data_IF_190093490599
#
_entry.id   IF_190093490599
#
_cell.length_a   1.000
_cell.length_b   1.000
_cell.length_c   1.000
_cell.angle_alpha   90.00
_cell.angle_beta   90.00
_cell.angle_gamma   90.00
#
_symmetry.space_group_name_H-M   'P 1'
#
loop_
_entity.id
_entity.type
_entity.pdbx_description
1 polymer ?
#
# COMPACT_ATOMS: atom_id res chain seq x y z
N UNK A 1 39.42 41.31 3.72
CA UNK A 1 38.58 40.40 3.12
C UNK A 1 37.43 40.55 3.09
N UNK A 2 36.75 41.29 2.70
CA UNK A 2 35.55 41.33 2.54
C UNK A 2 34.42 40.95 1.56
N UNK A 3 34.08 39.82 1.99
CA UNK A 3 32.99 39.24 0.46
C UNK A 3 31.78 39.71 0.45
N UNK A 4 31.81 40.55 -0.63
CA UNK A 4 30.69 40.60 -1.13
C UNK A 4 29.98 39.83 -1.61
N UNK A 5 28.58 39.48 -1.22
CA UNK A 5 27.51 38.70 -1.94
C UNK A 5 26.81 39.37 -2.46
N UNK A 6 26.49 39.21 -3.85
CA UNK A 6 25.87 39.90 -5.03
C UNK A 6 24.29 39.10 -5.07
N UNK A 7 23.13 39.99 -4.37
CA UNK A 7 21.95 39.60 -4.92
C UNK A 7 21.79 39.74 -6.39
N UNK A 8 21.36 39.25 -7.42
CA UNK A 8 20.39 38.99 -8.20
C UNK A 8 19.91 37.87 -9.08
N UNK A 9 18.58 37.95 -9.64
CA UNK A 9 18.12 36.56 -10.46
C UNK A 9 17.52 35.48 -9.78
N UNK A 10 16.26 35.70 -9.59
CA UNK A 10 15.66 35.42 -10.89
C UNK A 10 13.85 34.77 -10.18
N UNK A 11 12.63 35.70 -10.77
CA UNK A 11 11.70 35.25 -10.07
C UNK A 11 11.13 34.74 -11.41
N UNK A 12 10.92 33.08 -11.19
CA UNK A 12 10.18 31.94 -12.28
C UNK A 12 8.95 32.09 -11.99
N UNK A 13 7.77 32.03 -12.66
CA UNK A 13 6.71 31.97 -12.68
C UNK A 13 5.76 30.87 -12.47
N UNK A 14 5.33 31.04 -11.15
CA UNK A 14 4.37 29.68 -10.76
C UNK A 14 3.10 29.77 -11.69
N UNK A 15 3.29 28.37 -12.01
CA UNK A 15 2.25 27.64 -13.02
C UNK A 15 1.49 26.91 -11.82
N UNK A 16 0.50 27.09 -11.18
CA UNK A 16 -0.65 26.95 -10.33
C UNK A 16 -0.67 25.88 -11.05
N UNK A 17 -0.78 24.44 -11.39
CA UNK A 17 -1.21 23.43 -11.37
C UNK A 17 -2.63 23.32 -10.56
N UNK A 18 -3.51 24.05 -10.81
CA UNK A 18 -5.27 23.27 -10.20
C UNK A 18 -5.32 22.17 -10.34
N UNK A 19 -4.77 21.64 -9.16
CA UNK A 19 -5.27 19.87 -8.79
C UNK A 19 -6.88 19.98 -8.40
N UNK A 20 -7.81 19.87 -9.44
CA UNK A 20 -8.78 19.52 -8.96
C UNK A 20 -9.28 18.12 -8.61
N UNK A 21 -9.49 18.43 -6.89
CA UNK A 21 -9.72 17.39 -6.08
C UNK A 21 -11.25 17.05 -5.71
N UNK A 22 -11.02 15.76 -7.39
CA UNK A 22 -12.51 14.90 -7.45
C UNK A 22 -12.46 13.92 -6.60
N UNK A 23 -12.83 13.88 -5.20
CA UNK A 23 -12.95 12.32 -4.78
C UNK A 23 -13.40 11.89 -6.15
N UNK A 24 -13.13 10.47 -6.44
CA UNK A 24 -13.91 9.52 -7.54
C UNK A 24 -14.69 8.97 -6.62
N UNK A 25 -16.18 8.60 -7.00
CA UNK A 25 -16.89 7.89 -6.77
C UNK A 25 -16.68 6.48 -6.72
N UNK A 26 -16.97 6.34 -5.88
CA UNK A 26 -16.25 4.54 -5.60
C UNK A 26 -17.14 3.41 -5.96
N UNK A 27 -17.15 3.14 -7.66
CA UNK A 27 -18.02 1.95 -8.36
C UNK A 27 -17.10 0.73 -7.80
N UNK A 28 -18.26 -0.31 -7.11
CA UNK A 28 -17.36 -1.95 -7.28
C UNK A 28 -16.19 -2.13 -8.35
N UNK A 29 -16.28 -0.97 -9.61
CA UNK A 29 -15.42 -1.57 -10.28
C UNK A 29 -13.75 -1.16 -9.90
N UNK A 30 -13.72 -0.47 -8.89
CA UNK A 30 -12.34 0.15 -8.47
C UNK A 30 -11.95 1.07 -9.30
N UNK A 31 -10.55 1.73 -9.28
CA UNK A 31 -10.27 3.28 -9.46
C UNK A 31 -8.86 2.66 -10.85
N UNK A 32 -8.96 2.96 -12.21
CA UNK A 32 -8.01 2.06 -13.48
C UNK A 32 -6.81 2.76 -13.14
N UNK A 33 -5.86 1.89 -13.17
CA UNK A 33 -4.37 2.07 -13.36
C UNK A 33 -4.25 2.71 -14.54
N UNK A 34 -3.75 4.43 -14.63
CA UNK A 34 -3.67 4.67 -15.78
C UNK A 34 -2.14 4.49 -16.44
N UNK A 35 -2.39 3.73 -17.08
CA UNK A 35 -0.89 2.86 -18.31
C UNK A 35 -1.23 1.22 -18.08
N UNK A 36 -1.72 0.69 -17.51
CA UNK A 36 -1.23 -0.73 -17.16
C UNK A 36 -0.08 -0.95 -15.82
N UNK A 37 0.24 0.15 -15.44
CA UNK A 37 1.25 0.30 -14.37
C UNK A 37 0.92 0.10 -12.91
N UNK A 38 1.62 0.13 -12.19
CA UNK A 38 1.41 0.02 -10.67
C UNK A 38 1.77 1.40 -10.66
N UNK A 39 0.55 1.98 -9.41
CA UNK A 39 0.83 3.60 -8.92
C UNK A 39 2.11 4.36 -8.36
N UNK A 40 2.72 5.16 -8.49
CA UNK A 40 4.10 5.59 -7.90
C UNK A 40 3.45 5.52 -6.50
N UNK A 41 4.95 6.17 -5.43
CA UNK A 41 5.23 5.49 -4.23
C UNK A 41 3.93 7.22 -3.54
N UNK A 42 4.42 8.36 -4.26
CA UNK A 42 3.52 9.71 -3.58
C UNK A 42 2.43 9.50 -3.32
N UNK A 43 1.78 8.92 -4.99
CA UNK A 43 0.70 8.38 -5.44
C UNK A 43 -0.37 7.82 -3.90
N UNK A 44 0.39 6.72 -3.71
CA UNK A 44 0.01 5.80 -2.84
C UNK A 44 -0.66 6.27 -1.48
N UNK A 45 0.86 7.32 -1.14
CA UNK A 45 0.95 7.66 -0.01
C UNK A 45 -0.10 8.80 0.38
N UNK A 46 -0.51 9.40 -0.85
CA UNK A 46 -1.02 10.57 -0.50
C UNK A 46 -3.09 9.90 -0.50
N UNK A 47 -2.85 8.74 -1.41
CA UNK A 47 -4.18 8.18 -1.40
C UNK A 47 -4.50 7.67 0.21
N UNK A 48 -3.84 7.02 1.10
CA UNK A 48 -3.17 6.55 2.19
C UNK A 48 -3.45 7.64 3.21
N UNK A 49 -3.06 8.64 2.96
CA UNK A 49 -3.24 9.82 4.20
C UNK A 49 -4.35 10.49 3.99
N UNK A 50 -4.64 10.73 2.50
CA UNK A 50 -6.13 11.68 2.85
C UNK A 50 -7.47 11.00 1.68
N UNK A 51 -7.73 9.40 2.04
CA UNK A 51 -8.76 8.75 1.79
C UNK A 51 -9.28 8.41 3.81
N UNK A 52 -10.52 9.38 3.48
CA UNK A 52 -11.50 8.58 4.42
C UNK A 52 -12.01 7.27 4.78
N UNK A 53 -11.89 6.38 6.24
CA UNK A 53 -12.61 5.28 6.51
C UNK A 53 -13.70 5.11 5.58
N UNK A 54 -14.29 5.62 5.39
CA UNK A 54 -16.03 6.03 5.12
C UNK A 54 -15.54 5.77 3.55
N UNK A 55 -14.94 5.80 2.59
CA UNK A 55 -15.01 6.30 1.46
C UNK A 55 -14.03 5.18 1.07
N UNK A 56 -13.86 3.89 1.63
CA UNK A 56 -13.26 2.90 1.44
C UNK A 56 -13.92 1.32 1.78
N UNK A 57 -13.10 0.46 0.88
CA UNK A 57 -14.23 -1.09 0.59
C UNK A 57 -13.79 -1.63 1.93
N UNK A 58 -14.72 -2.09 2.89
CA UNK A 58 -14.13 -3.64 4.07
C UNK A 58 -13.53 -4.91 3.29
N UNK A 59 -13.60 -4.80 2.17
CA UNK A 59 -12.69 -5.54 1.52
C UNK A 59 -12.62 -5.77 -0.11
N UNK A 60 -11.72 -6.38 -0.94
CA UNK A 60 -11.42 -6.43 -2.53
C UNK A 60 -13.08 -7.08 -2.53
N UNK A 61 -13.57 -6.63 -3.43
CA UNK A 61 -14.65 -6.69 -4.62
C UNK A 61 -14.44 -8.05 -4.85
N UNK A 62 -15.25 -8.96 -5.63
CA UNK A 62 -15.29 -10.12 -5.78
C UNK A 62 -15.47 -9.28 -7.36
N UNK A 63 -15.26 -10.60 -8.09
CA UNK A 63 -15.24 -9.96 -10.21
C UNK A 63 -13.57 -9.68 -10.80
N UNK A 64 -13.98 -9.55 -11.85
CA UNK A 64 -12.69 -9.32 -12.65
C UNK A 64 -11.77 -8.03 -12.19
N UNK A 65 -10.60 -8.11 -12.69
CA UNK A 65 -9.81 -6.99 -11.29
C UNK A 65 -8.66 -6.79 -12.78
N UNK A 66 -8.83 -6.38 -13.94
CA UNK A 66 -8.05 -5.61 -14.81
C UNK A 66 -7.47 -4.46 -14.94
N UNK A 67 -6.22 -4.34 -14.49
CA UNK A 67 -5.53 -3.05 -14.42
C UNK A 67 -6.25 -1.87 -13.45
N UNK A 68 -6.40 -2.39 -12.10
CA UNK A 68 -7.25 -1.76 -11.31
C UNK A 68 -6.75 -1.17 -9.95
N UNK A 69 -7.33 -0.39 -9.44
CA UNK A 69 -6.61 -0.53 -7.54
C UNK A 69 -8.07 -0.55 -6.89
N UNK A 70 -7.93 -0.65 -5.33
CA UNK A 70 -8.71 -0.19 -4.32
C UNK A 70 -8.11 0.21 -2.95
N UNK A 71 -9.06 0.83 -2.44
CA UNK A 71 -8.22 1.26 -0.85
C UNK A 71 -9.53 0.24 -0.26
N UNK A 72 -9.01 -0.36 0.53
CA UNK A 72 -9.35 -1.49 1.51
C UNK A 72 -8.97 -1.02 2.88
N UNK A 73 -10.06 -1.04 3.86
CA UNK A 73 -9.99 -1.41 5.68
C UNK A 73 -8.92 -2.18 5.91
N UNK A 74 -7.66 -2.32 6.72
CA UNK A 74 -7.00 -3.48 6.88
C UNK A 74 -6.85 -3.04 9.03
N UNK A 75 -7.81 -2.84 9.37
CA UNK A 75 -7.69 -3.44 10.40
C UNK A 75 -7.43 -4.30 10.75
N UNK A 76 -7.82 -5.69 10.73
CA UNK A 76 -7.51 -7.23 10.76
C UNK A 76 -5.95 -7.60 10.63
N UNK A 77 -5.49 -6.89 10.05
CA UNK A 77 -3.99 -7.56 10.00
C UNK A 77 -3.16 -6.18 10.48
N UNK A 78 -3.76 -4.80 11.21
CA UNK A 78 -3.10 -4.45 12.21
C UNK A 78 -2.96 -5.01 13.47
N UNK A 79 -4.30 -5.64 13.75
CA UNK A 79 -4.83 -6.48 15.12
C UNK A 79 -3.36 -7.62 15.13
N UNK A 80 -3.44 -7.85 13.85
CA UNK A 80 -2.48 -9.78 13.79
C UNK A 80 -1.32 -9.32 14.09
N UNK A 81 -0.80 -8.13 13.31
CA UNK A 81 0.79 -7.76 13.71
C UNK A 81 0.59 -7.46 14.81
N UNK A 82 -0.24 -6.47 15.87
CA UNK A 82 0.34 -6.87 17.18
C UNK A 82 0.09 -7.99 17.95
N UNK A 83 -0.34 -8.94 17.16
CA UNK A 83 -0.63 -10.09 17.91
C UNK A 83 0.89 -11.19 17.54
N UNK A 84 1.80 -10.59 16.83
CA UNK A 84 3.18 -11.34 15.99
C UNK A 84 2.62 -12.10 14.77
N UNK A 85 1.29 -12.17 14.14
CA UNK A 85 0.83 -12.91 13.20
C UNK A 85 1.35 -11.67 12.17
N UNK A 86 1.43 -13.01 10.80
CA UNK A 86 1.40 -12.31 9.26
C UNK A 86 0.21 -11.76 9.01
N UNK A 87 0.61 -10.67 8.20
CA UNK A 87 -0.75 -10.33 7.44
C UNK A 87 -1.33 -10.90 6.30
N UNK A 88 -2.53 -11.12 6.22
CA UNK A 88 -3.17 -11.66 4.98
C UNK A 88 -3.70 -11.04 4.06
N UNK A 89 -3.75 -11.01 2.66
CA UNK A 89 -4.43 -10.04 2.01
C UNK A 89 -5.03 -10.74 0.80
N UNK A 90 -6.51 -11.48 1.45
CA UNK A 90 -7.72 -11.92 0.90
C UNK A 90 -7.96 -11.42 -0.49
N UNK A 91 -8.47 -12.83 -1.41
CA UNK A 91 -9.28 -11.68 -2.59
C UNK A 91 -9.91 -13.20 -3.38
N UNK A 92 -10.64 -12.78 -4.04
CA UNK A 92 -11.13 -14.39 -5.14
C UNK A 92 -10.74 -14.68 -6.09
N UNK A 93 -9.30 -14.58 -6.34
CA UNK A 93 -8.47 -15.15 -7.81
C UNK A 93 -6.97 -15.74 -6.74
N UNK A 94 -6.76 -15.93 -5.28
CA UNK A 94 -6.94 -17.08 -4.61
C UNK A 94 -5.07 -17.89 -5.00
N UNK A 95 -4.61 -17.18 -5.70
CA UNK A 95 -3.64 -19.17 -6.95
C UNK A 95 -1.96 -17.75 -6.80
N UNK A 96 -1.92 -16.72 -5.56
CA UNK A 96 -0.91 -15.83 -6.14
C UNK A 96 0.27 -16.90 -4.99
N UNK A 97 1.30 -16.35 -5.76
CA UNK A 97 3.20 -16.64 -5.77
C UNK A 97 3.40 -15.22 -4.93
N UNK A 98 4.09 -15.57 -3.39
CA UNK A 98 4.06 -14.14 -2.91
C UNK A 98 5.77 -14.10 -3.22
N UNK A 99 6.32 -13.36 -3.94
CA UNK A 99 7.44 -12.94 -4.07
C UNK A 99 8.57 -12.32 -3.15
N UNK A 100 8.11 -10.87 -2.51
CA UNK A 100 8.56 -10.35 -1.83
C UNK A 100 8.22 -9.15 -0.96
N UNK A 101 8.31 -8.96 -0.06
CA UNK A 101 7.83 -7.80 0.66
C UNK A 101 8.90 -6.88 1.00
N UNK A 102 8.87 -5.42 0.31
CA UNK A 102 9.74 -4.37 0.43
C UNK A 102 9.46 -3.35 1.60
N UNK A 103 10.11 -3.01 2.51
CA UNK A 103 9.83 -1.94 3.72
C UNK A 103 10.78 -1.06 3.23
N UNK A 104 9.99 0.66 3.05
CA UNK A 104 10.91 1.30 2.67
C UNK A 104 10.76 2.70 3.90
N UNK A 105 11.08 3.59 3.99
CA UNK A 105 11.51 4.85 5.28
C UNK A 105 11.21 6.04 4.28
N UNK A 106 10.32 6.75 4.07
CA UNK A 106 10.58 8.52 4.21
C UNK A 106 10.40 9.73 5.40
N UNK A 107 10.68 10.50 4.64
CA UNK A 107 10.60 12.01 5.44
C UNK A 107 9.48 12.84 4.58
N UNK A 108 8.53 13.04 5.16
CA UNK A 108 7.29 13.56 4.22
C UNK A 108 7.77 15.56 4.71
N UNK A 109 8.57 16.26 3.84
CA UNK A 109 8.80 17.12 3.27
C UNK A 109 7.83 18.42 2.41
N UNK A 110 6.74 18.99 2.50
CA UNK A 110 6.12 20.12 1.91
C UNK A 110 5.64 18.84 0.94
N UNK A 111 4.57 18.05 1.10
CA UNK A 111 4.09 17.18 0.02
C UNK A 111 4.75 16.05 -0.55
N UNK A 112 6.81 16.34 -0.56
CA UNK A 112 7.57 15.78 -1.65
C UNK A 112 7.77 14.72 -0.32
N UNK A 113 8.15 13.62 -0.40
CA UNK A 113 8.63 12.08 -0.02
C UNK A 113 10.29 11.80 -0.59
N UNK A 114 10.98 11.97 1.12
CA UNK A 114 12.20 11.92 0.71
C UNK A 114 12.72 10.74 1.26
N UNK A 115 13.39 9.68 0.43
CA UNK A 115 13.91 8.37 1.02
C UNK A 115 14.64 8.60 1.82
N UNK A 116 14.69 7.46 2.94
CA UNK A 116 15.49 7.70 4.08
C UNK A 116 15.81 6.49 4.66
N UNK A 117 16.76 5.68 4.99
CA UNK A 117 17.50 4.73 5.16
C UNK A 117 17.63 4.38 6.89
N UNK A 118 16.95 3.13 7.49
CA UNK A 118 17.60 3.27 8.93
C UNK A 118 18.49 2.10 8.73
N UNK A 119 19.94 2.18 9.60
CA UNK A 119 20.79 1.03 9.86
C UNK A 119 21.81 2.10 10.84
N UNK A 120 22.10 0.81 12.00
CA UNK A 120 22.99 1.24 13.01
C UNK A 120 21.75 2.07 13.89
N UNK A 121 21.05 2.17 13.90
CA UNK A 121 20.22 2.41 14.88
C UNK A 121 19.73 3.79 14.45
N UNK A 122 20.10 4.40 13.42
CA UNK A 122 20.23 6.04 13.06
C UNK A 122 19.50 6.23 11.52
N UNK A 123 18.66 7.07 10.78
CA UNK A 123 18.75 7.32 10.00
C UNK A 123 19.25 8.20 9.22
N UNK A 124 19.52 7.52 8.08
CA UNK A 124 20.50 7.84 6.98
C UNK A 124 20.31 8.30 5.62
N UNK A 125 20.38 9.52 5.07
CA UNK A 125 20.34 9.93 3.39
C UNK A 125 21.42 9.31 2.93
N UNK A 126 21.27 9.04 1.47
CA UNK A 126 22.06 9.24 0.28
C UNK A 126 22.87 10.23 -0.18
N UNK A 127 24.07 9.76 -0.17
CA UNK A 127 24.76 11.62 -0.88
C UNK A 127 25.73 11.01 -1.40
N UNK A 128 25.90 11.90 -2.93
CA UNK A 128 27.00 11.42 -3.56
C UNK A 128 28.55 12.26 -2.87
N UNK A 129 29.19 11.22 -2.83
CA UNK A 129 31.11 12.00 -2.51
C UNK A 129 31.98 11.22 -3.59
N UNK A 130 32.70 11.85 -3.43
CA UNK A 130 33.57 11.27 -4.96
C UNK A 130 33.25 10.54 -5.72
N UNK A 131 32.50 10.83 -6.39
CA UNK A 131 31.56 10.00 -7.28
C UNK A 131 30.92 8.60 -6.97
N UNK A 132 31.28 8.61 -5.93
CA UNK A 132 30.30 7.15 -4.74
C UNK A 132 29.37 7.37 -3.85
N UNK A 133 28.28 7.28 -3.92
CA UNK A 133 27.34 7.28 -3.02
C UNK A 133 27.71 6.15 -1.45
N UNK A 134 27.55 8.05 -0.38
CA UNK A 134 28.42 7.05 0.92
C UNK A 134 26.36 7.41 1.69
N UNK A 135 26.08 6.54 2.97
CA UNK A 135 25.31 6.81 3.28
C UNK A 135 25.81 7.68 5.02
N UNK A 136 24.98 8.71 4.93
CA UNK A 136 25.21 9.75 5.95
C UNK A 136 23.91 10.09 6.81
N UNK A 137 24.52 10.19 8.14
CA UNK A 137 23.55 10.11 9.62
C UNK A 137 22.89 11.40 9.39
N UNK A 138 21.64 11.33 9.16
CA UNK A 138 20.58 12.84 9.63
C UNK A 138 21.12 13.97 10.50
N UNK A 139 21.42 15.20 10.63
CA UNK A 139 21.50 15.45 12.37
C UNK A 139 20.54 17.22 11.81
N UNK A 140 19.74 17.28 13.08
CA UNK A 140 19.29 16.63 13.67
C UNK A 140 18.76 15.13 13.10
N UNK A 141 18.77 14.39 14.15
CA UNK A 141 18.05 12.35 14.07
C UNK A 141 16.95 13.19 14.08
N UNK A 142 16.40 12.24 13.38
CA UNK A 142 14.74 11.94 13.10
C UNK A 142 14.14 11.19 14.72
N UNK A 143 12.73 11.42 14.86
CA UNK A 143 11.98 10.78 15.84
C UNK A 143 11.46 9.51 14.68
N UNK A 144 10.77 8.83 15.47
CA UNK A 144 9.78 7.49 14.67
C UNK A 144 9.18 7.83 14.13
N UNK A 145 8.35 8.35 14.86
CA UNK A 145 6.87 8.97 14.47
C UNK A 145 7.02 10.55 13.35
N UNK A 146 8.44 10.92 12.97
CA UNK A 146 8.37 11.55 12.33
C UNK A 146 8.89 10.94 10.44
N UNK A 147 9.36 9.60 10.54
CA UNK A 147 9.30 8.88 9.50
C UNK A 147 8.06 8.47 8.96
N UNK A 148 7.63 8.01 7.77
CA UNK A 148 6.73 7.04 7.09
C UNK A 148 7.32 6.25 6.80
N UNK A 149 6.73 5.07 7.82
CA UNK A 149 7.18 3.71 7.25
C UNK A 149 6.09 3.20 6.49
N UNK A 150 6.68 2.87 5.22
CA UNK A 150 6.33 1.82 3.93
C UNK A 150 6.09 0.91 3.78
N UNK A 151 5.22 -0.22 3.56
CA UNK A 151 5.70 -1.59 2.95
C UNK A 151 4.22 -2.09 1.81
N UNK A 152 5.39 -2.93 0.53
CA UNK A 152 5.04 -3.43 -0.20
C UNK A 152 4.72 -5.01 -0.41
N UNK A 153 3.46 -5.40 -0.41
CA UNK A 153 3.62 -7.25 -0.27
C UNK A 153 3.61 -7.07 -2.62
N UNK A 154 4.65 -7.89 -3.21
CA UNK A 154 4.19 -8.07 -4.05
C UNK A 154 4.08 -9.43 -4.04
N UNK A 155 2.96 -10.15 -5.69
CA UNK A 155 2.34 -11.46 -5.46
C UNK A 155 2.37 -11.70 -7.19
N UNK A 156 2.71 -12.50 -7.79
CA UNK A 156 2.39 -12.88 -8.98
C UNK A 156 1.00 -13.93 -8.88
N UNK A 157 0.38 -13.86 -10.26
CA UNK A 157 -0.53 -15.11 -10.28
C UNK A 157 0.15 -16.36 -10.86
N UNK A 158 -0.56 -17.46 -10.27
CA UNK A 158 0.32 -18.86 -10.70
C UNK A 158 0.14 -19.36 -12.08
N UNK A 159 -0.77 -19.20 -12.93
CA UNK A 159 -0.82 -19.41 -13.94
C UNK A 159 -0.88 -18.24 -14.95
N UNK A 160 -0.68 -17.39 -14.67
CA UNK A 160 -0.49 -16.14 -15.64
C UNK A 160 0.75 -15.05 -14.56
N UNK A 161 1.57 -15.12 -15.45
CA UNK A 161 2.79 -14.39 -14.93
C UNK A 161 2.60 -12.65 -15.26
N UNK A 162 2.11 -12.62 -16.25
CA UNK A 162 1.53 -10.94 -16.50
C UNK A 162 0.63 -10.19 -15.49
N UNK A 163 -0.17 -11.07 -14.74
CA UNK A 163 -0.98 -10.74 -13.47
C UNK A 163 -0.40 -10.80 -12.40
N UNK A 164 -0.53 -9.51 -11.62
CA UNK A 164 0.17 -9.49 -10.78
C UNK A 164 -0.72 -8.28 -9.63
N UNK A 165 0.14 -8.85 -8.37
CA UNK A 165 -0.91 -7.80 -7.30
C UNK A 165 0.25 -7.65 -6.55
N UNK A 166 0.10 -5.74 -6.53
CA UNK A 166 0.51 -5.01 -5.08
C UNK A 166 -0.26 -4.62 -3.61
N UNK A 167 -0.25 -4.89 -2.90
CA UNK A 167 -0.36 -4.09 -1.51
C UNK A 167 0.20 -3.63 -1.14
N UNK A 168 0.11 -1.98 -0.81
CA UNK A 168 0.82 -0.99 -0.13
C UNK A 168 0.40 -0.32 0.91
N UNK A 169 0.68 -0.14 2.08
CA UNK A 169 0.18 0.06 3.08
C UNK A 169 1.08 1.16 4.04
N UNK A 170 0.88 1.71 4.59
CA UNK A 170 1.77 3.10 6.04
C UNK A 170 1.77 2.43 7.01
N UNK A 171 2.70 2.57 7.93
CA UNK A 171 2.91 1.96 9.57
C UNK A 171 3.08 3.33 10.47
N UNK A 172 2.27 4.08 10.30
CA UNK A 172 1.78 5.32 11.13
C UNK A 172 0.52 5.72 11.82
N UNK A 173 0.63 5.88 12.83
CA UNK A 173 -0.26 6.62 13.98
C UNK A 173 -1.66 7.16 13.40
N UNK A 174 -0.81 8.08 13.02
CA UNK A 174 -1.32 9.12 12.25
C UNK A 174 -1.99 9.10 10.75
N UNK A 175 -1.92 7.71 10.62
CA UNK A 175 -3.15 7.60 8.96
C UNK A 175 -4.11 6.32 9.71
N UNK A 176 -5.34 6.28 8.84
CA UNK A 176 -5.68 5.17 9.33
C UNK A 176 -5.50 3.90 8.68
N UNK A 177 -5.48 2.97 9.23
CA UNK A 177 -5.58 1.43 9.02
C UNK A 177 -5.83 1.04 7.45
N UNK A 178 -5.54 1.33 6.44
CA UNK A 178 -5.78 1.62 4.99
C UNK A 178 -4.82 0.66 4.58
N UNK A 179 -4.94 0.13 3.33
CA UNK A 179 -4.46 -0.89 2.47
C UNK A 179 -4.80 -0.51 0.91
N UNK A 180 -4.22 -0.06 -0.09
CA UNK A 180 -4.16 0.01 -1.59
C UNK A 180 -3.52 -1.10 -2.08
N UNK A 181 -4.77 -1.35 -2.96
CA UNK A 181 -4.71 -3.04 -3.19
C UNK A 181 -4.30 -2.64 -4.60
N UNK A 182 -3.67 -3.22 -5.58
CA UNK A 182 -3.38 -3.00 -7.28
C UNK A 182 -3.38 -4.62 -7.78
N UNK A 183 -3.95 -4.66 -8.58
CA UNK A 183 -4.41 -5.49 -9.44
C UNK A 183 -3.42 -5.07 -11.34
N UNK A 184 -2.76 -5.73 -11.41
CA UNK A 184 -1.79 -5.07 -12.94
C UNK A 184 -2.29 -6.43 -13.59
N UNK A 185 -2.35 -5.72 -15.25
CA UNK A 185 -2.41 -7.03 -16.56
C UNK A 185 -3.40 -7.34 -16.15
N UNK A 186 -4.09 -8.33 -17.30
CA UNK A 186 -5.68 -9.19 -17.16
C UNK A 186 -5.24 -10.01 -16.34
N UNK A 187 -6.63 -10.42 -15.88
CA UNK A 187 -6.88 -11.51 -15.12
C UNK A 187 -7.24 -13.06 -15.98
N UNK A 188 -6.30 -14.16 -15.61
CA UNK A 188 -6.79 -15.14 -16.33
C UNK A 188 -7.89 -15.55 -16.20
N UNK A 189 -8.06 -15.80 -17.44
CA UNK A 189 -9.82 -16.62 -17.00
C UNK A 189 -9.40 -18.18 -16.51
N UNK A 190 -9.63 -18.18 -15.30
CA UNK A 190 -9.32 -19.44 -14.68
C UNK A 190 -10.68 -20.50 -15.00
N UNK A 191 -10.18 -21.24 -16.09
CA UNK A 191 -11.20 -22.53 -16.07
C UNK A 191 -12.15 -23.29 -15.43
N UNK A 192 -11.44 -23.02 -14.08
CA UNK A 192 -11.43 -23.35 -12.60
C UNK A 192 -11.94 -22.60 -11.42
N UNK A 193 -12.83 -22.06 -10.88
CA UNK A 193 -13.83 -21.44 -9.91
C UNK A 193 -13.44 -22.48 -8.57
N UNK A 194 -12.30 -23.01 -8.69
CA UNK A 194 -12.36 -24.10 -7.39
C UNK A 194 -11.13 -23.51 -6.06
N UNK A 195 -10.45 -22.74 -6.47
CA UNK A 195 -8.92 -22.12 -5.76
C UNK A 195 -9.43 -21.04 -4.44
N UNK A 196 -10.77 -20.52 -4.56
CA UNK A 196 -11.31 -19.53 -3.89
C UNK A 196 -10.98 -19.83 -2.20
N UNK A 197 -9.47 -19.71 -1.87
CA UNK A 197 -9.46 -19.64 -0.27
C UNK A 197 -10.75 -19.41 0.51
N UNK A 198 -11.77 -20.34 1.17
CA UNK A 198 -12.70 -19.64 2.10
C UNK A 198 -12.35 -19.21 3.25
N UNK A 199 -12.58 -17.78 4.30
CA UNK A 199 -12.21 -16.94 4.67
C UNK A 199 -12.38 -18.09 6.04
N UNK A 200 -11.01 -18.12 6.45
CA UNK A 200 -11.41 -18.52 8.46
C UNK A 200 -12.45 -18.43 8.80
N UNK A 201 -13.16 -17.49 9.13
CA UNK A 201 -14.15 -16.74 9.86
C UNK A 201 -14.98 -17.70 9.45
N UNK A 202 -15.57 -17.64 8.08
CA UNK A 202 -16.62 -18.61 6.79
C UNK A 202 -16.31 -19.84 7.18
N UNK A 203 -15.62 -20.45 7.34
CA UNK A 203 -14.70 -21.66 7.78
C UNK A 203 -15.55 -22.05 9.43
N UNK A 204 -15.41 -20.93 10.22
CA UNK A 204 -15.67 -20.83 11.51
C UNK A 204 -17.02 -21.11 11.80
N UNK A 205 -17.70 -20.31 10.92
CA UNK A 205 -19.50 -19.81 10.50
C UNK A 205 -19.99 -21.05 10.56
N UNK A 206 -19.44 -21.73 9.49
CA UNK A 206 -20.07 -23.71 8.99
C UNK A 206 -20.01 -24.33 10.05
N UNK A 207 -18.64 -24.44 10.47
CA UNK A 207 -18.14 -24.98 12.08
C UNK A 207 -19.21 -24.97 13.11
N UNK A 208 -19.63 -23.63 13.63
CA UNK A 208 -20.34 -23.44 14.76
C UNK A 208 -21.92 -23.89 14.04
N UNK A 209 -22.28 -23.54 12.92
CA UNK A 209 -24.09 -24.15 12.21
C UNK A 209 -23.84 -25.55 12.49
N UNK A 210 -22.98 -26.81 11.90
CA UNK A 210 -23.32 -27.34 12.15
C UNK A 210 -22.89 -28.07 13.25
N UNK A 211 -22.36 -27.50 14.18
CA UNK A 211 -22.54 -27.99 15.86
C UNK A 211 -24.25 -27.72 16.13
N UNK A 212 -24.30 -26.70 15.99
CA UNK A 212 -26.14 -26.28 16.31
C UNK A 212 -27.07 -27.54 16.21
N UNK A 213 -26.85 -27.26 14.57
CA UNK A 213 -27.74 -28.30 13.50
C UNK A 213 -27.26 -29.84 14.38
N UNK A 214 -26.43 -30.42 14.67
CA UNK A 214 -26.18 -31.69 15.59
C UNK A 214 -26.83 -31.62 16.81
N UNK A 215 -26.90 -30.37 17.30
CA UNK A 215 -27.17 -30.60 19.23
C UNK A 215 -28.70 -30.22 18.95
N UNK A 216 -29.71 -30.02 17.62
CA UNK A 216 -31.14 -29.34 17.74
C UNK A 216 -31.53 -30.87 16.96
N UNK A 217 -30.82 -32.28 16.50
CA UNK A 217 -31.33 -33.32 15.55
C UNK A 217 -31.67 -33.07 14.21
N UNK A 218 -31.08 -32.00 14.00
CA UNK A 218 -31.26 -31.41 12.76
C UNK A 218 -30.67 -32.27 11.32
N UNK A 219 -29.83 -32.88 11.90
CA UNK A 219 -29.07 -33.90 10.84
C UNK A 219 -28.65 -34.90 12.20
#
# INVERSE_FOLDING_TARGET
>A
MKLMINDDDAVAGDKGGHFVSTAPDILPGGKSLRLGIFLETEMVVQILQHTSVNDTLSEVPRGKKDTVFFVVQNESNTDRRAQGKISQFWDDRGAWESNSTSRSYFLQENEKLRSVTYRQSKYCIQVRQNKNYVQVPLNPQLQAEDVLVFSRYYSKHKSGSGYEKRVSLLHSEKCPALAVHEFKGCCPESKHYAYVRTKPQVIDKIKEEIIVKKKVGEI
#
